data_IF_190784800481
#
_entry.id   IF_190784800481
#
_cell.length_a   1.000
_cell.length_b   1.000
_cell.length_c   1.000
_cell.angle_alpha   90.00
_cell.angle_beta   90.00
_cell.angle_gamma   90.00
#
_symmetry.space_group_name_H-M   'P 1'
#
loop_
_entity.id
_entity.type
_entity.pdbx_description
1 polymer ?
#
# COMPACT_ATOMS: atom_id res chain seq x y z
N UNK A 1 -8.55 -38.11 10.81
CA UNK A 1 -9.09 -37.95 9.30
C UNK A 1 -9.59 -36.51 9.04
N UNK A 2 -10.91 -35.91 9.89
CA UNK A 2 -11.77 -34.94 9.55
C UNK A 2 -10.52 -33.35 9.90
N UNK A 3 -9.68 -33.41 10.69
CA UNK A 3 -8.67 -32.28 11.24
C UNK A 3 -7.88 -31.89 10.01
N UNK A 4 -6.98 -32.84 9.01
CA UNK A 4 -6.55 -32.39 8.10
C UNK A 4 -6.89 -31.80 7.09
N UNK A 5 -8.29 -32.07 6.69
CA UNK A 5 -9.56 -31.74 5.35
C UNK A 5 -9.23 -30.06 6.01
N UNK A 6 -9.63 -29.96 7.43
CA UNK A 6 -10.14 -28.24 7.92
C UNK A 6 -9.08 -27.79 7.59
N UNK A 7 -8.06 -27.87 8.74
CA UNK A 7 -6.87 -26.82 8.44
C UNK A 7 -6.19 -26.82 6.67
N UNK A 8 -6.31 -28.01 5.73
CA UNK A 8 -6.43 -27.33 4.72
C UNK A 8 -6.92 -26.26 3.93
N UNK A 9 -8.76 -26.25 4.17
CA UNK A 9 -9.35 -25.83 3.75
C UNK A 9 -9.08 -23.62 4.45
N UNK A 10 -8.61 -23.91 5.51
CA UNK A 10 -8.36 -22.89 6.20
C UNK A 10 -7.11 -22.08 5.27
N UNK A 11 -6.45 -22.90 5.40
CA UNK A 11 -4.97 -22.34 4.64
C UNK A 11 -5.41 -21.43 2.70
N UNK A 12 -5.91 -22.57 2.44
CA UNK A 12 -6.40 -22.11 0.87
C UNK A 12 -7.46 -20.63 1.44
N UNK A 13 -8.15 -20.49 2.12
CA UNK A 13 -8.60 -19.39 2.27
C UNK A 13 -7.81 -18.47 2.38
N UNK A 14 -6.93 -18.33 3.52
CA UNK A 14 -6.25 -17.33 3.89
C UNK A 14 -4.96 -17.27 2.43
N UNK A 15 -4.44 -18.02 2.04
CA UNK A 15 -3.72 -17.67 0.50
C UNK A 15 -4.55 -16.62 -0.49
N UNK A 16 -6.20 -17.25 -0.88
CA UNK A 16 -6.78 -16.31 -1.58
C UNK A 16 -6.26 -15.04 -1.33
N UNK A 17 -6.89 -14.67 -0.56
CA UNK A 17 -7.30 -13.11 0.36
C UNK A 17 -5.50 -12.56 0.36
N UNK A 18 -4.21 -13.05 0.22
CA UNK A 18 -3.10 -12.78 -0.02
C UNK A 18 -2.62 -12.81 -0.89
N UNK A 19 -2.99 -13.59 -2.19
CA UNK A 19 -3.22 -13.70 -3.40
C UNK A 19 -3.84 -12.41 -3.46
N UNK A 20 -4.92 -12.10 -3.22
CA UNK A 20 -5.73 -10.72 -3.84
C UNK A 20 -5.20 -9.77 -3.49
N UNK A 21 -4.39 -9.78 -2.44
CA UNK A 21 -3.73 -8.29 -1.88
C UNK A 21 -2.25 -8.20 -2.37
N UNK A 22 -1.67 -9.21 -3.06
CA UNK A 22 -1.13 -8.85 -3.89
C UNK A 22 -1.05 -8.47 -4.61
N UNK A 23 -1.71 -9.11 -5.46
CA UNK A 23 -2.64 -8.19 -7.08
C UNK A 23 -2.87 -6.77 -6.73
N UNK A 24 -3.42 -6.31 -5.60
CA UNK A 24 -3.61 -5.02 -5.33
C UNK A 24 -2.37 -3.74 -5.27
N UNK A 25 -1.71 -4.67 -4.26
CA UNK A 25 -0.27 -3.83 -4.05
C UNK A 25 0.44 -3.67 -5.37
N UNK A 26 0.42 -4.26 -5.98
CA UNK A 26 1.39 -4.54 -7.49
C UNK A 26 0.65 -3.41 -8.56
N UNK A 27 -0.83 -3.55 -8.93
CA UNK A 27 -1.31 -2.39 -9.36
C UNK A 27 -1.19 -0.82 -8.47
N UNK A 28 -1.19 -0.91 -7.13
CA UNK A 28 -1.14 0.64 -6.86
C UNK A 28 0.64 0.41 -7.12
N UNK A 29 1.63 0.35 -6.72
CA UNK A 29 3.10 0.53 -7.27
C UNK A 29 3.20 0.52 -8.85
N UNK A 30 2.42 -0.31 -9.73
CA UNK A 30 2.27 0.02 -11.17
C UNK A 30 1.94 1.43 -11.79
N UNK A 31 0.81 1.87 -10.88
CA UNK A 31 -0.11 3.24 -10.88
C UNK A 31 0.88 4.17 -10.47
N UNK A 32 1.61 4.24 -9.42
CA UNK A 32 2.58 5.71 -9.17
C UNK A 32 3.55 5.51 -10.44
N UNK A 33 3.34 4.71 -10.90
CA UNK A 33 5.47 4.53 -11.83
C UNK A 33 4.38 5.36 -13.32
N UNK A 34 3.22 5.71 -13.44
CA UNK A 34 2.10 6.15 -14.72
C UNK A 34 2.59 7.71 -14.59
N UNK A 35 2.20 8.04 -13.16
CA UNK A 35 1.65 9.06 -12.95
C UNK A 35 3.50 10.19 -13.12
N UNK A 36 4.41 9.57 -12.99
CA UNK A 36 5.64 10.52 -13.29
C UNK A 36 5.98 10.88 -14.77
N UNK A 37 4.98 10.73 -15.79
CA UNK A 37 5.39 11.19 -17.21
C UNK A 37 5.44 11.92 -17.20
N UNK A 38 6.39 12.53 -18.01
CA UNK A 38 6.55 14.76 -18.92
C UNK A 38 5.60 14.64 -20.18
N UNK A 39 4.55 15.43 -20.15
CA UNK A 39 3.56 15.88 -21.02
C UNK A 39 4.59 16.74 -21.37
N UNK A 40 4.83 16.81 -23.21
CA UNK A 40 5.15 18.11 -24.30
C UNK A 40 4.56 18.08 -25.10
N UNK A 41 4.22 19.37 -25.24
CA UNK A 41 3.63 19.49 -26.42
C UNK A 41 4.02 20.19 -27.69
N UNK A 42 3.54 19.62 -28.97
CA UNK A 42 4.08 20.28 -30.27
C UNK A 42 5.73 19.81 -30.64
N UNK A 43 6.17 19.62 -31.66
CA UNK A 43 7.77 19.44 -31.91
C UNK A 43 8.35 20.55 -30.53
N UNK A 44 8.87 19.34 -29.74
CA UNK A 44 9.63 19.77 -28.88
C UNK A 44 11.84 19.43 -29.19
N UNK A 45 12.04 20.21 -28.71
CA UNK A 45 13.49 20.52 -28.49
C UNK A 45 14.66 19.73 -27.59
N UNK A 46 15.52 19.44 -27.93
CA UNK A 46 16.63 18.35 -27.01
C UNK A 46 16.44 19.38 -25.40
N UNK A 47 16.68 20.70 -25.69
CA UNK A 47 17.02 21.69 -24.99
C UNK A 47 15.59 21.72 -24.25
N UNK A 48 14.42 21.56 -24.46
CA UNK A 48 13.20 21.41 -23.69
C UNK A 48 12.94 20.52 -22.69
N UNK A 49 13.54 19.08 -23.53
CA UNK A 49 12.81 18.37 -22.98
C UNK A 49 14.06 17.82 -22.06
N UNK A 50 14.94 18.55 -21.96
CA UNK A 50 15.85 18.45 -20.37
C UNK A 50 15.80 18.95 -19.39
N UNK A 51 15.11 20.17 -19.84
CA UNK A 51 14.57 20.93 -18.90
C UNK A 51 13.42 20.25 -18.00
N UNK A 52 12.39 20.33 -19.06
CA UNK A 52 11.25 19.45 -18.40
C UNK A 52 11.32 17.92 -17.18
N UNK A 53 12.43 17.46 -18.13
CA UNK A 53 12.75 16.51 -16.87
C UNK A 53 13.36 16.66 -15.70
N UNK A 54 14.09 17.52 -15.93
CA UNK A 54 15.39 18.23 -14.56
C UNK A 54 13.90 18.88 -13.61
N UNK A 55 13.19 19.51 -14.08
CA UNK A 55 11.91 20.53 -13.47
C UNK A 55 11.22 19.25 -13.01
N UNK A 56 11.07 18.15 -12.91
CA UNK A 56 10.05 17.30 -12.25
C UNK A 56 10.36 16.62 -11.29
N UNK A 57 11.90 17.03 -10.59
CA UNK A 57 12.54 16.30 -9.64
C UNK A 57 11.41 16.00 -8.35
N UNK A 58 10.82 17.34 -8.33
CA UNK A 58 9.47 17.17 -6.74
C UNK A 58 9.00 15.89 -7.44
N UNK A 59 8.33 15.79 -8.55
CA UNK A 59 7.44 14.45 -8.42
C UNK A 59 8.40 12.89 -8.38
N UNK A 60 9.53 12.95 -8.74
CA UNK A 60 10.21 11.92 -8.56
C UNK A 60 10.48 11.82 -7.11
N UNK A 61 10.70 12.72 -6.51
CA UNK A 61 10.71 12.60 -4.67
C UNK A 61 9.58 12.22 -4.30
N UNK A 62 8.33 12.65 -4.44
CA UNK A 62 7.04 12.30 -4.07
C UNK A 62 6.50 10.50 -4.19
N UNK A 63 6.95 10.19 -5.63
CA UNK A 63 6.81 8.84 -6.47
C UNK A 63 7.57 7.88 -5.41
N UNK A 64 9.15 8.28 -4.89
CA UNK A 64 9.56 7.51 -4.40
C UNK A 64 9.74 6.88 -3.18
N UNK A 65 9.59 8.52 -2.29
CA UNK A 65 8.84 7.82 -0.85
C UNK A 65 7.75 7.45 -1.04
N UNK A 66 6.61 7.30 -1.83
CA UNK A 66 5.08 6.64 -1.68
C UNK A 66 5.23 5.50 -2.17
N UNK A 67 6.16 5.38 -2.90
CA UNK A 67 6.67 3.66 -3.36
C UNK A 67 6.98 2.96 -2.69
N UNK A 68 8.36 3.34 -1.77
CA UNK A 68 8.95 3.01 -0.24
C UNK A 68 7.72 2.57 1.03
N UNK A 69 6.74 3.91 0.90
CA UNK A 69 5.58 3.47 2.04
C UNK A 69 4.45 2.10 1.68
N UNK A 70 4.29 2.17 0.56
CA UNK A 70 3.07 0.95 -0.22
C UNK A 70 4.21 0.02 -0.27
N UNK A 71 5.36 -0.22 -0.30
CA UNK A 71 6.76 -1.44 -0.62
C UNK A 71 6.45 -1.59 1.19
N UNK A 72 6.70 -1.20 2.33
CA UNK A 72 6.77 -1.32 3.36
C UNK A 72 5.24 -1.85 4.14
N UNK A 73 4.22 -1.11 3.65
CA UNK A 73 3.01 -1.75 3.85
C UNK A 73 2.95 -2.67 3.29
N UNK A 74 3.30 -3.45 1.99
CA UNK A 74 3.06 -4.98 1.48
C UNK A 74 3.95 -5.64 2.42
N UNK A 75 5.32 -5.18 2.72
CA UNK A 75 5.94 -6.08 3.58
C UNK A 75 5.46 -6.23 5.03
N UNK A 76 4.82 -5.87 5.73
CA UNK A 76 4.10 -5.69 7.13
C UNK A 76 2.76 -6.76 6.52
N UNK A 77 1.93 -6.21 5.76
CA UNK A 77 0.82 -7.21 5.34
C UNK A 77 1.25 -8.68 5.04
N UNK A 78 2.42 -8.98 4.43
CA UNK A 78 2.95 -10.14 3.93
C UNK A 78 3.31 -10.84 5.25
N UNK A 79 3.19 -10.21 6.19
CA UNK A 79 4.40 -10.68 7.62
C UNK A 79 3.19 -10.55 8.17
N UNK A 80 2.11 -10.52 8.39
CA UNK A 80 0.58 -10.24 9.16
C UNK A 80 0.23 -11.50 8.66
N UNK A 81 -0.34 -11.34 7.21
CA UNK A 81 -1.10 -13.30 7.00
C UNK A 81 0.04 -14.21 6.92
N UNK A 82 1.42 -14.64 6.80
CA UNK A 82 1.66 -15.33 7.66
C UNK A 82 1.82 -16.40 9.08
N UNK A 83 1.13 -15.47 9.56
CA UNK A 83 0.52 -15.64 11.34
C UNK A 83 -0.28 -15.75 11.34
N UNK A 84 -1.35 -15.72 9.78
CA UNK A 84 -3.10 -16.07 10.59
C UNK A 84 -3.14 -17.99 9.71
N UNK A 85 -4.27 -18.53 10.73
CA UNK A 85 -4.45 -19.67 10.58
C UNK A 85 -5.58 -19.86 10.14
N UNK A 86 -6.51 -18.87 9.95
CA UNK A 86 -7.60 -18.72 9.91
C UNK A 86 -8.35 -17.51 9.04
N UNK A 87 -9.04 -17.35 8.44
CA UNK A 87 -9.72 -16.03 8.20
C UNK A 87 -10.86 -15.91 8.51
N UNK A 88 -11.07 -14.51 9.00
CA UNK A 88 -12.62 -14.05 9.65
C UNK A 88 -12.94 -12.97 8.46
N UNK A 89 -14.60 -12.53 8.87
CA UNK A 89 -14.66 -11.77 8.08
C UNK A 89 -14.28 -10.13 8.10
N UNK A 90 -14.13 -10.28 9.72
CA UNK A 90 -13.69 -9.12 10.20
C UNK A 90 -12.04 -8.49 10.26
N UNK A 91 -11.37 -9.73 9.58
CA UNK A 91 -10.22 -9.28 9.26
C UNK A 91 -10.39 -9.01 7.62
N UNK A 92 -10.98 -9.34 6.84
CA UNK A 92 -11.49 -9.35 5.26
C UNK A 92 -11.57 -7.80 5.24
N UNK A 93 -12.65 -7.31 5.95
CA UNK A 93 -13.12 -6.04 5.72
C UNK A 93 -11.86 -5.23 5.91
N UNK A 94 -11.37 -4.95 7.40
CA UNK A 94 -10.13 -4.28 7.80
C UNK A 94 -9.21 -4.16 6.60
N UNK A 95 -8.83 -5.40 6.08
CA UNK A 95 -8.40 -5.71 5.04
C UNK A 95 -8.26 -5.20 3.61
N UNK A 96 -9.64 -5.24 3.39
CA UNK A 96 -10.23 -3.77 2.27
C UNK A 96 -10.23 -3.07 2.41
N UNK A 97 -10.56 -2.33 3.91
CA UNK A 97 -10.32 -1.28 4.04
C UNK A 97 -9.25 -0.57 3.42
N UNK A 98 -8.16 -1.10 4.17
CA UNK A 98 -6.60 -1.07 3.58
C UNK A 98 -6.48 -1.14 2.19
N UNK A 99 -6.91 -1.79 1.63
CA UNK A 99 -5.93 -2.28 0.09
C UNK A 99 -7.21 -1.75 -0.66
N UNK A 100 -7.90 -0.94 -0.18
CA UNK A 100 -8.70 0.64 -1.30
C UNK A 100 -7.94 1.56 -0.68
N UNK A 101 -7.62 2.01 0.40
CA UNK A 101 -6.34 2.89 0.73
C UNK A 101 -5.32 3.07 0.03
N UNK A 102 -4.88 1.76 -0.12
CA UNK A 102 -3.14 1.81 -0.83
C UNK A 102 -3.34 1.94 -2.71
N UNK A 103 -4.59 1.25 -2.72
CA UNK A 103 -4.82 1.80 -4.30
C UNK A 103 -4.98 2.82 -4.62
N UNK A 104 -5.17 4.08 -3.91
CA UNK A 104 -5.83 5.32 -4.03
C UNK A 104 -4.36 6.51 -3.64
N UNK A 105 -3.32 5.39 -3.36
CA UNK A 105 -1.89 5.97 -2.88
C UNK A 105 -1.72 7.04 -4.39
N UNK A 106 -1.85 6.68 -5.45
CA UNK A 106 -1.55 7.29 -6.59
C UNK A 106 -1.85 9.47 -6.29
N UNK A 107 -3.12 9.30 -6.12
CA UNK A 107 -3.82 10.69 -5.97
C UNK A 107 -2.79 11.36 -4.94
N UNK A 108 -2.86 10.91 -3.61
CA UNK A 108 -2.01 11.98 -3.39
C UNK A 108 -0.50 12.38 -3.05
N UNK A 109 0.24 11.21 -3.68
CA UNK A 109 1.80 11.51 -4.11
C UNK A 109 1.68 12.54 -5.19
N UNK A 110 0.80 11.96 -6.68
CA UNK A 110 0.96 13.20 -7.54
C UNK A 110 0.74 14.73 -7.18
N UNK A 111 -0.51 14.82 -6.27
CA UNK A 111 -1.07 16.26 -5.38
C UNK A 111 0.18 16.67 -5.11
N UNK A 112 1.31 15.74 -4.12
CA UNK A 112 2.19 16.45 -3.59
C UNK A 112 3.58 16.67 -4.52
N UNK A 113 3.65 16.03 -5.63
CA UNK A 113 4.81 16.26 -6.53
C UNK A 113 4.30 17.66 -7.37
N UNK A 114 2.78 17.85 -7.91
CA UNK A 114 2.61 18.74 -8.74
C UNK A 114 3.07 19.95 -7.92
N UNK A 115 2.28 20.24 -6.27
CA UNK A 115 2.65 21.56 -5.48
C UNK A 115 3.33 21.66 -4.75
N UNK A 116 4.34 20.70 -4.63
CA UNK A 116 6.38 20.74 -3.75
C UNK A 116 6.47 22.49 -4.30
N UNK A 117 6.41 23.03 -5.02
CA UNK A 117 6.91 24.22 -5.27
C UNK A 117 6.25 25.21 -5.75
N UNK A 118 5.20 25.32 -5.36
CA UNK A 118 4.00 26.25 -5.27
C UNK A 118 4.09 27.04 -3.69
N UNK A 119 3.23 28.11 -3.44
CA UNK A 119 2.91 28.37 -2.72
C UNK A 119 1.71 27.62 -1.57
N UNK A 120 1.03 26.84 -2.64
CA UNK A 120 -0.07 25.92 -1.88
C UNK A 120 1.02 24.31 -0.85
N UNK A 121 2.28 24.76 -1.05
CA UNK A 121 3.08 23.16 -0.52
C UNK A 121 2.28 23.02 0.78
N UNK A 122 1.97 23.50 1.74
CA UNK A 122 1.83 23.68 3.09
C UNK A 122 0.48 22.54 3.21
N UNK A 123 -0.73 22.39 2.09
CA UNK A 123 -1.70 21.87 2.20
C UNK A 123 -1.72 20.74 1.38
N UNK A 124 -0.62 20.91 0.41
CA UNK A 124 -0.14 19.80 -0.33
C UNK A 124 0.62 18.22 0.56
N UNK A 125 1.65 18.67 1.73
CA UNK A 125 2.19 18.28 2.80
C UNK A 125 1.63 18.03 3.39
N UNK A 126 0.46 18.63 3.90
CA UNK A 126 -0.73 18.10 5.61
C UNK A 126 -1.68 17.15 4.73
N UNK A 127 -2.12 17.32 3.31
CA UNK A 127 -3.11 16.19 2.49
C UNK A 127 -2.11 15.34 2.42
N UNK A 128 -0.93 15.43 2.27
CA UNK A 128 0.13 13.42 1.57
C UNK A 128 0.23 12.94 3.02
N UNK A 129 0.51 13.82 4.34
CA UNK A 129 0.77 13.13 5.43
C UNK A 129 -0.16 12.61 6.41
N UNK A 130 -1.36 13.44 6.31
CA UNK A 130 -2.83 12.76 6.65
C UNK A 130 -2.96 11.74 6.44
N UNK A 131 -2.72 11.64 4.52
CA UNK A 131 -3.44 10.68 4.51
C UNK A 131 -2.51 9.39 4.28
N UNK A 132 -1.10 9.16 4.56
CA UNK A 132 -0.27 8.32 5.32
C UNK A 132 -0.88 7.85 6.32
N UNK A 133 -0.90 8.77 6.99
CA UNK A 133 -1.46 8.87 8.89
C UNK A 133 -2.98 7.53 8.64
N UNK A 134 -3.68 7.92 7.74
CA UNK A 134 -5.03 6.90 7.55
C UNK A 134 -4.77 5.80 6.76
N UNK A 135 -3.71 5.29 6.38
CA UNK A 135 -3.22 3.90 6.09
C UNK A 135 -2.58 3.35 7.48
N UNK A 136 -1.29 3.99 7.87
CA UNK A 136 -1.10 3.93 9.10
C UNK A 136 -2.24 3.30 9.86
N UNK A 137 -3.66 3.88 9.79
CA UNK A 137 -4.37 3.81 11.28
C UNK A 137 -5.08 2.78 10.67
N UNK A 138 -5.64 2.09 9.35
CA UNK A 138 -6.01 0.92 8.66
C UNK A 138 -5.42 -0.08 8.87
N UNK A 139 -3.84 0.35 8.79
CA UNK A 139 -3.20 -1.07 8.94
C UNK A 139 -2.94 -1.72 10.76
N UNK A 140 -3.01 -0.82 11.74
CA UNK A 140 -3.30 -1.06 12.70
C UNK A 140 -4.82 -1.54 13.07
N UNK A 141 -5.76 -1.14 12.13
CA UNK A 141 -6.67 -1.46 12.70
C UNK A 141 -7.09 -3.67 12.24
N UNK A 142 -6.52 -3.42 10.88
CA UNK A 142 -6.19 -4.91 10.28
C UNK A 142 -4.77 -5.90 11.74
N UNK A 143 -4.13 -5.33 12.12
CA UNK A 143 -3.34 -5.45 12.69
C UNK A 143 -4.45 -5.89 14.15
N UNK A 144 -4.94 -5.35 15.03
CA UNK A 144 -5.68 -5.02 16.30
C UNK A 144 -6.82 -6.14 16.00
N UNK A 145 -7.36 -6.52 14.57
CA UNK A 145 -8.39 -7.48 14.10
C UNK A 145 -7.79 -8.76 14.11
N UNK A 146 -6.38 -9.17 13.64
CA UNK A 146 -5.93 -10.42 13.56
C UNK A 146 -5.24 -10.82 15.08
N UNK A 147 -4.83 -9.79 15.74
CA UNK A 147 -4.07 -10.09 17.29
C UNK A 147 -5.60 -10.43 18.19
N UNK A 148 -6.36 -9.55 18.06
CA UNK A 148 -7.78 -9.78 18.69
C UNK A 148 -8.10 -11.84 19.12
N UNK A 149 -7.91 -12.34 18.04
CA UNK A 149 -8.15 -13.75 17.54
C UNK A 149 -6.99 -14.46 18.38
N UNK A 150 -7.14 -14.29 18.96
CA UNK A 150 -5.81 -15.34 19.40
C UNK A 150 -5.59 -16.63 19.36
N UNK A 151 -6.99 -17.50 18.85
CA UNK A 151 -7.42 -18.84 18.66
C UNK A 151 -7.07 -19.06 16.65
N UNK A 152 -6.44 -18.03 16.48
CA UNK A 152 -6.17 -17.84 14.29
C UNK A 152 -4.43 -17.90 14.99
N UNK A 153 -3.74 -17.65 16.07
CA UNK A 153 -2.42 -17.42 15.84
C UNK A 153 -1.75 -18.72 16.12
N UNK A 154 -0.72 -18.95 15.45
CA UNK A 154 0.08 -20.07 15.98
C UNK A 154 0.74 -20.15 17.57
N UNK A 155 0.37 -21.05 18.34
CA UNK A 155 0.86 -21.57 19.40
C UNK A 155 1.42 -22.34 19.10
N UNK A 156 3.00 -21.49 19.38
CA UNK A 156 4.19 -22.79 19.40
C UNK A 156 4.97 -21.88 19.87
N UNK A 157 5.12 -20.92 20.56
CA UNK A 157 6.40 -20.17 21.43
C UNK A 157 6.23 -19.60 22.98
N UNK A 158 5.45 -20.69 23.15
CA UNK A 158 5.48 -20.48 25.04
C UNK A 158 6.00 -21.48 25.88
N UNK A 159 6.82 -22.71 25.29
CA UNK A 159 7.39 -23.35 25.69
C UNK A 159 8.43 -23.72 24.91
N UNK A 160 9.98 -22.98 25.63
CA UNK A 160 10.73 -23.65 25.73
C UNK A 160 12.05 -22.28 26.71
#
# INVERSE_FOLDING_TARGET
MATNTTEIQLQKETLRIETFSDGVFCIAVTLLSIEIGVVLHGDATNKELTQALFAKWPIYLAYVISFINVLLAWIGHHSLFKMLHKSDNSIMITNGFLLMLVALVPFPTKTLGMFLQSGAVKTAVVFYTAYFVLISIAFRLLWYTASRNRNLLIQGLSEN
#
